data_IF_838340568636
#
_entry.id   IF_838340568636
#
_cell.length_a   1.000
_cell.length_b   1.000
_cell.length_c   1.000
_cell.angle_alpha   90.00
_cell.angle_beta   90.00
_cell.angle_gamma   90.00
#
_symmetry.space_group_name_H-M   'P 1'
#
loop_
_entity.id
_entity.type
_entity.pdbx_description
1 polymer ?
#
# COMPACT_ATOMS: atom_id res chain seq x y z
N UNK A 1 16.60 -19.33 7.57
CA UNK A 1 17.62 -18.39 5.93
C UNK A 1 17.58 -16.93 6.94
N UNK A 2 19.23 -16.48 6.63
CA UNK A 2 18.25 -14.91 7.37
C UNK A 2 18.32 -14.65 6.10
N UNK A 3 17.40 -13.56 5.52
CA UNK A 3 17.60 -13.16 4.49
C UNK A 3 18.24 -11.70 4.52
N UNK A 4 19.48 -12.09 3.85
CA UNK A 4 20.50 -10.73 3.51
C UNK A 4 20.44 -9.71 2.70
N UNK A 5 20.72 -8.61 2.39
CA UNK A 5 21.19 -7.83 1.12
C UNK A 5 21.06 -8.26 0.04
N UNK A 6 22.29 -8.64 -0.15
CA UNK A 6 22.85 -10.29 -1.42
C UNK A 6 21.64 -10.76 -1.60
N UNK A 7 20.70 -11.25 -0.96
CA UNK A 7 19.35 -12.53 -0.98
C UNK A 7 18.58 -11.49 -1.81
N UNK A 8 18.18 -10.06 -1.51
CA UNK A 8 17.64 -9.47 -2.40
C UNK A 8 17.76 -8.80 -4.07
N UNK A 9 19.13 -9.22 -4.41
CA UNK A 9 19.50 -9.16 -5.61
C UNK A 9 18.96 -10.07 -6.59
N UNK A 10 18.73 -11.57 -5.92
CA UNK A 10 18.58 -12.66 -6.39
C UNK A 10 16.77 -12.47 -6.17
N UNK A 11 16.19 -12.01 -5.96
CA UNK A 11 14.64 -11.82 -5.90
C UNK A 11 13.95 -11.41 -7.35
N UNK A 12 15.07 -10.53 -7.88
CA UNK A 12 14.81 -10.00 -9.13
C UNK A 12 14.77 -11.16 -10.15
N UNK A 13 14.93 -12.36 -10.04
CA UNK A 13 14.86 -13.32 -10.83
C UNK A 13 14.24 -14.70 -10.62
N UNK A 14 13.64 -14.45 -9.11
CA UNK A 14 12.29 -15.01 -8.58
C UNK A 14 11.42 -15.25 -9.14
N UNK A 15 10.89 -16.59 -9.18
CA UNK A 15 8.76 -16.38 -9.42
C UNK A 15 8.57 -15.80 -8.53
N UNK A 16 6.91 -15.57 -9.64
CA UNK A 16 6.18 -14.92 -8.23
C UNK A 16 5.57 -15.45 -6.96
N UNK A 17 5.85 -17.01 -7.05
CA UNK A 17 5.41 -17.54 -5.86
C UNK A 17 6.21 -17.72 -4.84
N UNK A 18 7.60 -17.86 -5.28
CA UNK A 18 8.92 -17.45 -4.44
C UNK A 18 9.03 -16.58 -3.84
N UNK A 19 9.14 -15.40 -4.40
CA UNK A 19 9.12 -14.30 -3.87
C UNK A 19 8.26 -13.97 -2.70
N UNK A 20 6.73 -14.47 -2.76
CA UNK A 20 5.93 -14.29 -2.48
C UNK A 20 6.20 -15.09 -0.98
N UNK A 21 6.84 -15.97 -0.82
CA UNK A 21 7.46 -16.87 0.05
C UNK A 21 8.43 -16.39 0.94
N UNK A 22 9.14 -15.44 0.50
CA UNK A 22 10.36 -14.52 0.63
C UNK A 22 9.90 -13.61 1.46
N UNK A 23 8.62 -13.06 0.87
CA UNK A 23 8.25 -11.48 1.43
C UNK A 23 7.77 -12.07 2.62
N UNK A 24 6.49 -13.00 2.83
CA UNK A 24 6.02 -13.78 4.11
C UNK A 24 7.35 -14.08 4.98
N UNK A 25 8.08 -14.50 4.74
CA UNK A 25 9.47 -14.54 6.04
C UNK A 25 9.99 -13.33 6.09
N UNK A 26 9.86 -12.39 5.18
CA UNK A 26 9.84 -10.87 5.51
C UNK A 26 9.60 -10.46 6.68
N UNK A 27 8.42 -10.56 6.50
CA UNK A 27 7.54 -9.59 7.28
C UNK A 27 7.25 -10.51 8.55
N UNK A 28 7.17 -11.79 8.75
CA UNK A 28 7.60 -12.39 10.03
C UNK A 28 8.74 -12.42 10.94
N UNK A 29 9.86 -12.09 10.25
CA UNK A 29 11.29 -11.77 10.77
C UNK A 29 11.25 -10.21 11.45
N UNK A 30 10.43 -9.05 11.14
CA UNK A 30 9.62 -8.11 12.10
C UNK A 30 10.84 -7.04 11.72
N UNK A 31 11.48 -6.70 10.65
CA UNK A 31 13.09 -6.01 10.54
C UNK A 31 12.50 -4.89 10.67
N UNK A 32 13.28 -3.89 11.46
CA UNK A 32 12.68 -2.69 11.21
C UNK A 32 13.39 -1.97 9.75
N UNK A 33 12.54 -0.57 9.72
CA UNK A 33 12.49 0.00 8.64
C UNK A 33 13.88 0.75 8.22
N UNK A 34 14.95 0.79 9.04
CA UNK A 34 16.53 1.04 8.68
C UNK A 34 17.27 -0.23 8.12
N UNK A 35 16.67 -1.36 8.30
CA UNK A 35 17.99 -2.73 7.78
C UNK A 35 17.60 -2.87 6.42
N UNK A 36 19.32 -3.24 6.56
CA UNK A 36 19.74 -3.27 5.11
C UNK A 36 19.16 -3.89 4.11
N UNK A 37 18.46 -4.75 4.34
CA UNK A 37 17.36 -5.58 3.84
C UNK A 37 16.30 -4.39 2.82
N UNK A 38 15.49 -3.76 3.71
CA UNK A 38 15.01 -2.64 3.07
C UNK A 38 15.92 -1.81 1.99
N UNK A 39 16.81 -1.50 2.95
CA UNK A 39 17.64 -0.38 1.79
C UNK A 39 18.36 -1.11 0.45
N UNK A 40 18.00 -2.23 0.87
CA UNK A 40 18.50 -3.53 -0.51
C UNK A 40 17.44 -3.37 -1.69
N UNK A 41 16.13 -3.79 -1.43
CA UNK A 41 14.83 -3.72 -1.93
C UNK A 41 14.85 -2.25 -2.48
N UNK A 42 15.04 -0.95 -1.80
CA UNK A 42 14.78 0.46 -2.60
C UNK A 42 15.65 0.68 -3.52
N UNK A 43 16.92 0.27 -3.34
CA UNK A 43 17.70 0.60 -4.24
C UNK A 43 17.73 -0.24 -5.62
N UNK A 44 16.25 -1.14 -6.09
CA UNK A 44 15.94 -1.92 -7.62
C UNK A 44 14.38 -1.67 -7.09
N UNK A 45 14.09 -0.64 -8.39
CA UNK A 45 12.78 0.60 -8.34
C UNK A 45 11.62 -0.56 -8.91
N UNK A 46 12.70 -1.83 -9.81
CA UNK A 46 11.56 -3.15 -10.21
C UNK A 46 10.86 -3.69 -8.97
N UNK A 47 11.52 -3.99 -8.45
CA UNK A 47 11.10 -5.10 -7.04
C UNK A 47 10.34 -4.79 -5.90
N UNK A 48 10.38 -3.28 -5.84
CA UNK A 48 9.40 -1.86 -4.77
C UNK A 48 7.68 -2.57 -5.20
N UNK A 49 7.31 -2.41 -6.30
CA UNK A 49 6.21 -2.70 -6.78
C UNK A 49 5.71 -4.03 -6.75
N UNK A 50 6.42 -5.18 -7.00
CA UNK A 50 6.29 -6.13 -7.06
C UNK A 50 6.04 -6.57 -5.70
N UNK A 51 6.62 -6.05 -4.31
CA UNK A 51 6.76 -6.55 -2.46
C UNK A 51 5.85 -5.87 -2.52
N UNK A 52 5.43 -4.42 -3.05
CA UNK A 52 3.86 -4.02 -2.45
C UNK A 52 2.63 -4.74 -3.13
N UNK A 53 2.72 -5.45 -4.01
CA UNK A 53 1.65 -6.36 -4.74
C UNK A 53 1.14 -7.60 -3.98
N UNK A 54 2.57 -7.82 -3.83
CA UNK A 54 2.98 -9.95 -2.70
C UNK A 54 2.34 -9.00 -1.18
N UNK A 55 2.86 -7.92 -0.73
CA UNK A 55 2.21 -7.56 0.35
C UNK A 55 0.59 -7.47 0.28
N UNK A 56 0.29 -6.60 -0.31
CA UNK A 56 -1.19 -6.38 -0.72
C UNK A 56 -2.12 -8.16 -1.05
N UNK A 57 -1.76 -9.02 -1.74
CA UNK A 57 -1.88 -10.02 -1.43
C UNK A 57 -1.89 -10.85 -0.48
N UNK A 58 -1.01 -10.89 0.46
CA UNK A 58 -0.68 -11.48 2.17
C UNK A 58 -2.08 -10.67 2.75
N UNK A 59 -2.21 -9.46 2.46
CA UNK A 59 -3.09 -8.70 3.47
C UNK A 59 -4.55 -9.26 3.00
N UNK A 60 -4.35 -9.71 1.97
CA UNK A 60 -6.24 -9.77 1.80
C UNK A 60 -6.33 -11.62 2.41
N UNK A 61 -4.76 -12.56 1.97
CA UNK A 61 -5.12 -13.92 2.78
C UNK A 61 -5.30 -13.64 4.14
N UNK A 62 -5.00 -12.55 4.91
CA UNK A 62 -4.36 -12.49 6.18
C UNK A 62 -6.08 -12.43 6.57
N UNK A 63 -6.77 -11.99 6.04
CA UNK A 63 -8.54 -11.53 6.51
C UNK A 63 -9.11 -12.85 6.70
N UNK A 64 -9.40 -13.06 7.91
CA UNK A 64 -9.82 -14.52 8.73
C UNK A 64 -9.24 -15.23 9.76
N UNK A 65 -7.72 -14.91 9.06
CA UNK A 65 -6.48 -15.46 10.38
C UNK A 65 -7.01 -14.88 11.70
N UNK A 66 -6.13 -16.35 12.68
CA UNK A 66 -6.57 -15.98 14.12
C UNK A 66 -5.48 -14.95 14.47
N UNK A 67 -4.52 -14.14 13.57
CA UNK A 67 -4.07 -13.27 14.22
C UNK A 67 -3.92 -11.98 12.93
N UNK A 68 -5.00 -11.89 12.12
CA UNK A 68 -5.95 -10.32 10.74
C UNK A 68 -4.90 -9.61 11.79
N UNK A 69 -5.18 -8.94 12.46
CA UNK A 69 -5.02 -7.70 13.02
C UNK A 69 -3.50 -7.59 13.55
N UNK A 70 -2.93 -8.41 13.91
CA UNK A 70 -1.45 -8.56 13.93
C UNK A 70 -0.70 -8.57 12.84
N UNK A 71 -0.93 -9.46 11.29
CA UNK A 71 -0.88 -9.33 10.31
C UNK A 71 -1.06 -8.01 9.60
N UNK A 72 -2.14 -7.79 10.07
CA UNK A 72 -2.16 -6.00 9.31
C UNK A 72 -0.96 -5.39 9.64
N UNK A 73 -0.89 -5.00 10.90
CA UNK A 73 0.08 -4.10 11.46
C UNK A 73 1.46 -4.51 11.20
N UNK A 74 1.76 -5.65 10.88
CA UNK A 74 3.27 -6.11 10.02
C UNK A 74 3.69 -5.76 8.74
N UNK A 75 2.58 -6.01 8.00
CA UNK A 75 2.12 -5.59 6.78
C UNK A 75 2.66 -4.11 6.31
N UNK A 76 1.71 -3.02 7.38
CA UNK A 76 1.88 -1.80 7.49
C UNK A 76 2.60 -1.55 7.70
N UNK A 77 3.72 -1.73 8.35
CA UNK A 77 4.93 -1.15 8.95
C UNK A 77 5.75 -1.93 8.02
N UNK A 78 5.86 -3.20 7.25
CA UNK A 78 6.89 -3.23 6.20
C UNK A 78 6.21 -2.20 4.74
N UNK A 79 4.93 -1.86 4.51
CA UNK A 79 4.66 -0.72 3.04
C UNK A 79 5.61 0.13 3.77
N UNK A 80 5.11 0.90 4.96
CA UNK A 80 5.84 2.17 5.43
C UNK A 80 8.09 2.05 5.56
N UNK A 81 7.92 0.80 5.41
CA UNK A 81 9.34 0.74 4.97
C UNK A 81 9.76 0.50 3.68
N UNK A 82 8.67 0.28 2.78
CA UNK A 82 9.34 0.61 1.60
C UNK A 82 8.90 2.08 1.04
N UNK A 83 8.05 2.84 2.08
CA UNK A 83 7.83 4.34 1.24
C UNK A 83 8.41 5.25 1.80
N UNK A 84 9.46 5.30 2.88
CA UNK A 84 10.75 5.67 3.44
C UNK A 84 11.73 5.88 2.23
N UNK A 85 11.73 6.82 2.26
CA UNK A 85 13.24 7.49 1.16
C UNK A 85 14.23 6.88 2.02
N UNK A 86 15.05 6.05 0.93
CA UNK A 86 16.31 5.75 1.42
C UNK A 86 17.39 6.61 1.80
N UNK A 87 17.53 6.48 3.36
CA UNK A 87 18.49 7.41 4.10
C UNK A 87 19.89 7.60 3.30
N UNK A 88 19.99 9.17 2.72
CA UNK A 88 20.85 9.47 2.24
C UNK A 88 21.27 10.03 4.11
N UNK A 89 22.29 9.26 4.14
CA UNK A 89 23.38 9.69 5.08
C UNK A 89 22.84 11.13 6.42
N UNK A 90 22.25 11.37 7.21
CA UNK A 90 21.95 12.30 7.50
C UNK A 90 21.68 12.31 8.88
N UNK A 91 23.10 12.87 9.74
CA UNK A 91 23.51 12.77 10.98
C UNK A 91 21.90 12.43 12.08
N UNK A 92 22.63 11.58 12.65
CA UNK A 92 21.88 11.61 14.67
C UNK A 92 20.72 12.79 15.05
N UNK A 93 19.65 13.41 15.27
CA UNK A 93 19.20 14.11 16.60
C UNK A 93 17.98 12.66 17.34
N UNK A 94 18.55 11.87 18.03
CA UNK A 94 17.29 11.73 19.10
C UNK A 94 16.29 12.77 19.93
N UNK A 95 14.91 12.75 19.52
CA UNK A 95 13.55 12.95 20.57
C UNK A 95 12.98 12.02 20.15
N UNK A 96 12.65 11.64 21.71
CA UNK A 96 11.39 10.68 21.58
C UNK A 96 10.40 12.10 22.25
N UNK A 97 9.27 12.06 21.83
CA UNK A 97 8.22 12.57 22.46
C UNK A 97 6.62 11.73 21.61
N UNK A 98 6.09 11.25 22.31
CA UNK A 98 4.65 10.49 22.45
C UNK A 98 3.87 11.77 22.27
N UNK A 99 2.84 11.29 21.66
CA UNK A 99 1.70 12.05 21.04
C UNK A 99 1.30 12.05 19.90
N UNK A 100 -0.44 11.12 20.05
CA UNK A 100 -0.83 10.55 18.90
C UNK A 100 -1.06 11.44 17.39
N UNK A 101 -0.88 11.46 16.54
CA UNK A 101 -1.32 12.16 15.21
C UNK A 101 -2.56 11.34 14.48
N UNK A 102 -3.41 12.40 14.48
CA UNK A 102 -4.59 11.86 14.39
C UNK A 102 -5.30 10.96 12.84
N UNK A 103 -6.22 9.91 13.11
CA UNK A 103 -6.81 9.82 12.42
C UNK A 103 -7.24 10.40 10.89
N UNK A 104 -6.69 10.30 9.72
CA UNK A 104 -7.38 10.92 8.56
C UNK A 104 -8.80 10.32 8.83
N UNK A 105 -9.63 11.03 9.43
CA UNK A 105 -11.01 11.83 9.38
C UNK A 105 -11.17 11.84 7.40
N UNK A 106 -11.58 11.41 6.91
CA UNK A 106 -11.81 11.81 5.45
C UNK A 106 -13.40 12.62 5.81
N UNK A 107 -12.95 13.86 6.36
CA UNK A 107 -13.91 15.01 5.95
C UNK A 107 -13.68 15.18 4.54
N UNK A 108 -14.51 14.77 4.24
CA UNK A 108 -15.16 15.35 3.17
C UNK A 108 -15.65 16.95 3.11
N UNK A 109 -14.58 17.54 2.81
CA UNK A 109 -15.17 18.76 2.90
C UNK A 109 -15.80 19.24 1.18
N UNK A 110 -16.81 19.35 1.34
CA UNK A 110 -17.91 19.51 0.17
C UNK A 110 -17.30 21.20 -0.30
N UNK A 111 -16.28 21.17 -0.95
CA UNK A 111 -15.83 22.04 -2.25
C UNK A 111 -15.97 21.28 -3.55
N UNK A 112 -17.04 21.69 -4.16
CA UNK A 112 -16.97 20.51 -5.63
C UNK A 112 -16.38 21.74 -6.66
N UNK A 113 -15.32 21.85 -7.27
CA UNK A 113 -15.04 22.76 -8.15
C UNK A 113 -16.47 23.39 -9.12
N UNK A 114 -16.11 24.74 -9.64
CA UNK A 114 -17.00 25.13 -10.63
C UNK A 114 -16.61 23.98 -12.32
N UNK A 115 -17.81 24.22 -12.94
CA UNK A 115 -17.84 23.25 -14.17
C UNK A 115 -18.11 24.06 -14.94
N UNK A 116 -16.44 24.99 -15.52
CA UNK A 116 -17.13 25.72 -16.61
C UNK A 116 -17.44 25.24 -17.81
N UNK A 117 -18.29 25.36 -18.72
CA UNK A 117 -19.08 25.47 -19.70
C UNK A 117 -19.05 23.94 -20.38
N UNK A 118 -20.13 24.29 -21.27
CA UNK A 118 -20.33 24.16 -22.20
C UNK A 118 -22.53 23.79 -22.72
N UNK A 119 -22.54 24.71 -23.28
CA UNK A 119 -24.27 24.50 -24.21
C UNK A 119 -24.96 23.36 -24.41
N UNK A 120 -25.60 23.01 -23.79
CA UNK A 120 -27.13 22.29 -24.73
C UNK A 120 -28.14 22.77 -23.59
N UNK A 121 -29.53 22.99 -25.10
CA UNK A 121 -30.84 23.23 -24.36
C UNK A 121 -31.31 22.48 -23.80
N UNK A 122 -31.80 21.87 -22.78
CA UNK A 122 -32.58 20.36 -22.17
C UNK A 122 -34.13 20.39 -23.31
N UNK A 123 -34.05 19.46 -23.59
CA UNK A 123 -35.19 19.03 -23.84
C UNK A 123 -36.18 17.99 -23.05
N UNK A 124 -37.18 18.58 -22.91
CA UNK A 124 -37.64 18.32 -21.47
C UNK A 124 -38.59 16.63 -21.89
N UNK A 125 -38.40 16.01 -20.64
CA UNK A 125 -39.93 14.83 -20.61
C UNK A 125 -39.39 13.37 -21.52
N UNK A 126 -39.06 12.00 -20.97
CA UNK A 126 -39.44 10.88 -21.33
C UNK A 126 -41.51 10.88 -21.42
N UNK A 127 -41.97 10.86 -21.78
CA UNK A 127 -43.55 10.51 -22.01
C UNK A 127 -43.47 8.86 -21.31
N UNK A 128 -44.32 8.74 -20.29
CA UNK A 128 -44.57 7.50 -19.78
C UNK A 128 -45.55 6.86 -20.96
N UNK A 129 -45.45 6.41 -22.16
CA UNK A 129 -46.68 5.63 -23.05
C UNK A 129 -46.86 4.72 -22.11
N UNK A 130 -47.68 4.23 -21.71
CA UNK A 130 -48.46 3.19 -21.02
C UNK A 130 -49.69 2.66 -22.08
N UNK A 131 -49.18 1.60 -22.90
CA UNK A 131 -49.74 1.50 -23.85
C UNK A 131 -50.37 0.08 -23.06
N UNK A 132 -52.08 0.02 -23.36
CA UNK A 132 -52.34 -0.83 -23.00
C UNK A 132 -53.43 -1.82 -24.10
N UNK A 133 -53.21 -2.91 -23.77
CA UNK A 133 -53.33 -4.17 -24.83
C UNK A 133 -55.14 -4.63 -25.13
N UNK A 134 -55.83 -4.07 -25.49
CA UNK A 134 -57.07 -4.85 -25.90
C UNK A 134 -58.23 -5.38 -25.20
#
# INVERSE_FOLDING_TARGET
MAIGPSAVERWLDLSTEELRAQVKQLVSARLPGDHAVWQAIRRHPALVPRIRGVLSGLAATAAGSKDEAMQKVWISNARAALDLPAPVKAARKPVVKEDPVPEPEPVIELKQPEPQQQKQPHKPAPTMLFQEPS
#
